data_IF_861344727855
#
_entry.id   IF_861344727855
#
_cell.length_a   1.000
_cell.length_b   1.000
_cell.length_c   1.000
_cell.angle_alpha   90.00
_cell.angle_beta   90.00
_cell.angle_gamma   90.00
#
_symmetry.space_group_name_H-M   'P 1'
#
loop_
_entity.id
_entity.type
_entity.pdbx_description
1 polymer ?
#
# COMPACT_ATOMS: atom_id res chain seq x y z
N UNK A 1 -19.19 -21.43 -6.08
CA UNK A 1 -19.86 -20.16 -6.36
C UNK A 1 -19.95 -19.39 -5.40
N UNK A 2 -20.23 -19.44 -3.71
CA UNK A 2 -20.35 -18.50 -3.30
C UNK A 2 -18.66 -18.14 -2.77
N UNK A 3 -17.61 -19.12 -2.92
CA UNK A 3 -16.19 -19.11 -2.25
C UNK A 3 -15.90 -17.52 -3.02
N UNK A 4 -16.32 -18.03 -4.61
CA UNK A 4 -15.85 -16.64 -5.64
C UNK A 4 -16.60 -15.49 -5.52
N UNK A 5 -17.93 -15.48 -5.04
CA UNK A 5 -18.41 -14.21 -4.76
C UNK A 5 -17.31 -13.45 -3.27
N UNK A 6 -17.41 -14.03 -2.47
CA UNK A 6 -16.79 -14.09 -0.82
C UNK A 6 -15.13 -13.15 -1.87
N UNK A 7 -14.29 -14.07 -2.14
CA UNK A 7 -13.53 -13.57 -2.63
C UNK A 7 -13.46 -12.37 -4.03
N UNK A 8 -13.90 -12.67 -4.81
CA UNK A 8 -14.45 -11.07 -5.62
C UNK A 8 -14.76 -10.19 -4.41
N UNK A 9 -15.13 -10.20 -3.47
CA UNK A 9 -15.81 -9.11 -2.29
C UNK A 9 -14.69 -8.62 -1.75
N UNK A 10 -13.69 -9.07 -1.55
CA UNK A 10 -12.40 -9.03 -0.55
C UNK A 10 -11.41 -8.44 -1.34
N UNK A 11 -11.27 -9.31 -2.93
CA UNK A 11 -10.15 -8.39 -3.52
C UNK A 11 -10.71 -6.64 -4.23
N UNK A 12 -12.07 -7.08 -4.52
CA UNK A 12 -12.41 -5.51 -4.60
C UNK A 12 -12.23 -4.76 -3.45
N UNK A 13 -12.31 -4.72 -2.17
CA UNK A 13 -11.94 -4.14 -0.97
C UNK A 13 -10.60 -4.06 -0.92
N UNK A 14 -9.87 -4.97 -1.05
CA UNK A 14 -8.36 -4.46 -1.39
C UNK A 14 -7.64 -3.59 -2.22
N UNK A 15 -8.46 -3.68 -3.20
CA UNK A 15 -8.69 -2.71 -4.55
C UNK A 15 -8.57 -1.44 -4.29
N UNK A 16 -9.70 -1.57 -3.22
CA UNK A 16 -10.28 -0.01 -3.20
C UNK A 16 -9.34 0.67 -1.68
N UNK A 17 -9.07 -0.51 -0.63
CA UNK A 17 -8.16 0.33 -0.07
C UNK A 17 -6.65 0.38 -0.14
N UNK A 18 -6.18 -0.08 -1.60
CA UNK A 18 -4.83 0.47 -2.24
C UNK A 18 -4.36 2.13 -2.22
N UNK A 19 -5.59 3.12 -2.62
CA UNK A 19 -5.04 3.77 -3.20
C UNK A 19 -5.32 4.58 -1.71
N UNK A 20 -5.82 4.30 -0.19
CA UNK A 20 -5.67 4.82 0.87
C UNK A 20 -4.52 4.70 1.56
N UNK A 21 -3.90 3.61 1.04
CA UNK A 21 -2.59 2.97 1.59
C UNK A 21 -1.31 3.60 1.29
N UNK A 22 -1.57 4.55 -0.48
CA UNK A 22 -0.64 5.20 -0.86
C UNK A 22 -0.88 6.66 -0.66
N UNK A 23 -1.88 6.96 0.11
CA UNK A 23 -2.29 8.46 0.63
C UNK A 23 -1.45 8.55 2.06
N UNK A 24 -1.96 7.14 2.68
CA UNK A 24 -0.89 7.35 3.91
C UNK A 24 0.18 7.74 3.90
N UNK A 25 0.89 6.70 3.35
CA UNK A 25 1.94 7.16 3.02
C UNK A 25 3.00 8.24 2.37
N UNK A 26 2.27 9.26 1.85
CA UNK A 26 2.34 10.60 1.22
C UNK A 26 1.67 11.54 2.38
N UNK A 27 0.88 11.06 2.97
CA UNK A 27 0.76 12.00 4.74
C UNK A 27 1.84 11.65 5.40
N UNK A 28 2.40 10.72 5.76
CA UNK A 28 3.36 10.22 6.65
C UNK A 28 4.34 10.81 6.05
N UNK A 29 5.10 11.03 4.82
CA UNK A 29 5.93 12.22 4.38
C UNK A 29 5.70 13.56 4.99
N UNK A 30 4.60 14.30 4.46
CA UNK A 30 4.79 15.56 5.26
C UNK A 30 4.50 15.93 6.29
N UNK A 31 4.07 14.36 7.41
CA UNK A 31 4.37 14.76 8.53
C UNK A 31 5.82 14.87 8.95
N UNK A 32 6.86 13.83 8.50
CA UNK A 32 7.71 13.93 8.96
C UNK A 32 8.56 14.82 8.51
N UNK A 33 8.58 15.41 7.33
CA UNK A 33 8.93 16.93 7.11
C UNK A 33 8.79 18.05 7.40
N UNK A 34 7.39 18.32 8.07
CA UNK A 34 7.03 19.30 8.76
C UNK A 34 7.20 19.33 10.01
N UNK A 35 7.63 18.10 10.59
CA UNK A 35 7.61 18.05 12.29
C UNK A 35 9.37 18.27 12.67
N UNK A 36 10.06 18.50 11.64
CA UNK A 36 11.61 18.63 12.26
C UNK A 36 11.92 17.21 12.45
N UNK A 37 11.40 15.77 12.75
CA UNK A 37 11.63 14.77 13.38
C UNK A 37 12.95 14.21 13.25
N UNK A 38 13.04 14.61 11.63
CA UNK A 38 14.16 13.52 10.51
C UNK A 38 14.81 15.12 10.27
N UNK A 39 16.38 15.15 9.95
CA UNK A 39 17.42 15.94 9.32
C UNK A 39 17.00 15.41 7.68
N UNK A 40 17.20 16.67 7.12
CA UNK A 40 16.78 16.19 5.62
C UNK A 40 17.63 15.46 4.88
N UNK A 41 18.94 14.90 5.38
CA UNK A 41 19.23 13.44 5.10
C UNK A 41 18.71 12.30 5.06
N UNK A 42 18.20 12.00 6.54
CA UNK A 42 17.42 10.85 6.65
C UNK A 42 15.94 11.34 5.97
N UNK A 43 15.49 12.20 5.83
CA UNK A 43 13.85 12.35 5.09
C UNK A 43 13.92 11.92 3.78
N UNK A 44 14.92 11.57 3.02
CA UNK A 44 15.44 10.74 2.01
C UNK A 44 15.37 9.16 1.87
N UNK A 45 15.71 8.98 3.07
CA UNK A 45 15.65 7.79 3.19
C UNK A 45 14.69 7.07 4.00
N UNK A 46 13.77 8.05 5.04
CA UNK A 46 12.41 7.86 5.07
C UNK A 46 11.69 7.89 4.25
N UNK A 47 11.61 8.24 2.89
CA UNK A 47 11.03 8.42 2.02
C UNK A 47 11.07 7.00 1.21
N UNK A 48 12.47 6.84 0.85
CA UNK A 48 12.62 5.61 -0.05
C UNK A 48 11.90 4.07 1.18
N UNK A 49 11.79 4.44 2.21
CA UNK A 49 11.69 3.07 3.10
C UNK A 49 9.70 3.25 3.04
N UNK A 50 9.30 4.24 3.03
CA UNK A 50 8.20 4.40 3.30
C UNK A 50 7.26 4.31 1.86
N UNK A 51 8.29 4.57 0.72
CA UNK A 51 7.63 3.90 -0.72
C UNK A 51 8.08 2.19 -0.88
N UNK A 52 8.73 2.02 -0.27
CA UNK A 52 9.02 0.82 -0.09
C UNK A 52 8.08 -0.45 0.13
N UNK A 53 7.54 0.01 1.67
CA UNK A 53 6.24 -0.54 2.31
C UNK A 53 4.94 -0.31 1.18
N UNK A 54 4.79 0.80 0.82
CA UNK A 54 4.01 1.05 0.22
C UNK A 54 3.71 -0.04 -0.93
N UNK A 55 5.01 -0.58 -1.70
CA UNK A 55 4.92 -1.21 -2.69
C UNK A 55 4.87 -2.84 -2.03
N UNK A 56 4.84 -3.20 -1.27
CA UNK A 56 4.64 -4.42 -0.93
C UNK A 56 3.49 -5.28 -0.68
N UNK A 57 2.38 -3.49 -0.61
CA UNK A 57 0.39 -4.15 -0.51
C UNK A 57 0.04 -4.18 -1.65
N UNK A 58 0.83 -3.56 -3.23
CA UNK A 58 0.55 -3.49 -4.54
C UNK A 58 1.04 -5.18 -4.44
N UNK A 59 2.27 -5.60 -3.97
CA UNK A 59 3.40 -7.22 -4.46
C UNK A 59 1.49 -8.24 -4.05
N UNK A 60 1.51 -7.88 -2.69
CA UNK A 60 0.16 -8.77 -2.22
C UNK A 60 -0.93 -8.72 -2.90
N UNK A 61 -1.44 -7.88 -3.60
CA UNK A 61 -2.72 -7.71 -4.20
C UNK A 61 -2.14 -8.21 -5.94
N UNK A 62 -0.99 -7.75 -6.23
CA UNK A 62 -0.87 -8.70 -7.68
C UNK A 62 -1.04 -9.83 -7.53
N UNK A 63 -0.74 -10.36 -6.32
CA UNK A 63 -0.44 -12.21 -6.10
C UNK A 63 -1.88 -12.34 -5.69
N UNK A 64 -2.55 -11.74 -5.09
CA UNK A 64 -3.74 -12.20 -5.01
C UNK A 64 -4.69 -12.15 -6.35
N UNK A 65 -4.59 -11.30 -7.32
CA UNK A 65 -5.24 -11.49 -8.53
C UNK A 65 -4.35 -12.47 -9.67
N UNK A 66 -3.78 -12.77 -9.17
CA UNK A 66 -2.65 -13.78 -10.11
C UNK A 66 -3.35 -15.43 -9.44
N UNK A 67 -3.48 -15.31 -8.74
CA UNK A 67 -4.57 -16.31 -7.52
C UNK A 67 -6.04 -16.58 -8.31
N UNK A 68 -6.68 -14.98 -8.17
CA UNK A 68 -7.62 -15.68 -8.37
C UNK A 68 -7.95 -15.74 -10.33
N UNK A 69 -6.95 -15.19 -11.03
CA UNK A 69 -7.31 -15.56 -12.42
C UNK A 69 -6.78 -16.99 -12.93
N UNK A 70 -6.21 -18.03 -11.63
CA UNK A 70 -5.71 -19.05 -11.70
C UNK A 70 -6.61 -19.96 -11.41
N UNK A 71 -7.63 -19.63 -10.91
CA UNK A 71 -8.96 -20.14 -10.02
C UNK A 71 -9.69 -20.28 -11.08
#
# INVERSE_FOLDING_TARGET
ILGIAFFGIATFFQLVTLPVEFNASKRAMTAISSGYILREDEQIGARKMLSSAALTYVAALAVSLLNLLRF
#
